data_IF_068376573077
#
_entry.id   IF_068376573077
#
_cell.length_a   1.000
_cell.length_b   1.000
_cell.length_c   1.000
_cell.angle_alpha   90.00
_cell.angle_beta   90.00
_cell.angle_gamma   90.00
#
_symmetry.space_group_name_H-M   'P 1'
#
loop_
_entity.id
_entity.type
_entity.pdbx_description
1 polymer ?
#
# COMPACT_ATOMS: atom_id res chain seq x y z
N UNK A 1 -6.48 -19.41 15.12
CA UNK A 1 -6.56 -19.12 14.31
C UNK A 1 -4.96 -17.58 13.72
N UNK A 2 -4.02 -18.16 13.51
CA UNK A 2 -3.31 -17.27 13.91
C UNK A 2 -3.38 -15.95 13.17
N UNK A 3 -3.23 -14.91 13.53
CA UNK A 3 -3.55 -13.36 13.50
C UNK A 3 -2.88 -13.01 11.80
N UNK A 4 -3.32 -12.89 10.72
CA UNK A 4 -2.37 -13.13 9.89
C UNK A 4 -2.10 -11.80 9.63
N UNK A 5 -1.20 -10.58 10.65
CA UNK A 5 -0.75 -9.27 10.11
C UNK A 5 0.06 -9.32 8.74
N UNK A 6 0.51 -9.64 8.24
CA UNK A 6 0.65 -9.62 6.55
C UNK A 6 -0.68 -8.62 6.02
N UNK A 7 -1.67 -9.57 6.14
CA UNK A 7 -2.93 -9.43 5.77
C UNK A 7 -3.61 -8.30 5.98
N UNK A 8 -3.52 -7.69 6.98
CA UNK A 8 -3.68 -6.56 7.61
C UNK A 8 -3.49 -5.71 7.52
N UNK A 9 -1.83 -5.67 7.42
CA UNK A 9 -1.04 -4.29 6.92
C UNK A 9 -1.19 -4.12 5.49
N UNK A 10 -1.42 -5.09 4.60
CA UNK A 10 -2.17 -4.91 3.05
C UNK A 10 -3.29 -4.26 3.46
N UNK A 11 -4.19 -4.35 4.04
CA UNK A 11 -6.14 -3.87 3.63
C UNK A 11 -5.54 -2.62 4.25
N UNK A 12 -4.99 -2.54 5.28
CA UNK A 12 -4.73 -0.76 5.63
C UNK A 12 -3.75 0.00 5.10
N UNK A 13 -3.17 -0.68 3.98
CA UNK A 13 -1.96 0.02 3.18
C UNK A 13 -2.82 0.47 1.80
N UNK A 14 -4.22 -0.44 1.53
CA UNK A 14 -5.02 0.15 -0.12
C UNK A 14 -5.66 0.86 0.77
N UNK A 15 -6.24 0.89 1.89
CA UNK A 15 -7.38 1.53 2.83
C UNK A 15 -6.70 2.87 2.47
N UNK A 16 -5.16 3.04 2.76
CA UNK A 16 -5.04 4.53 2.98
C UNK A 16 -4.58 5.01 1.65
N UNK A 17 -4.49 4.08 0.67
CA UNK A 17 -3.84 4.35 -1.00
C UNK A 17 -5.12 4.94 -1.27
N UNK A 18 -6.31 4.54 -1.66
CA UNK A 18 -7.37 4.85 -1.74
C UNK A 18 -7.87 5.99 -1.39
N UNK A 19 -7.61 6.73 -0.07
CA UNK A 19 -7.75 7.92 -0.05
C UNK A 19 -6.78 8.42 -0.52
N UNK A 20 -5.69 9.01 -0.20
CA UNK A 20 -4.72 9.19 -1.89
C UNK A 20 -5.16 9.80 -2.96
N UNK A 21 -6.05 8.41 -3.65
CA UNK A 21 -6.31 8.58 -5.29
C UNK A 21 -7.87 9.56 -5.19
N UNK A 22 -8.87 9.60 -3.78
CA UNK A 22 -9.50 10.25 -3.70
C UNK A 22 -9.02 11.77 -3.54
N UNK A 23 -8.26 12.04 -2.96
CA UNK A 23 -7.22 13.32 -2.49
C UNK A 23 -7.12 13.92 -3.83
N UNK A 24 -6.27 13.29 -4.41
CA UNK A 24 -5.56 13.34 -6.24
C UNK A 24 -6.60 13.39 -7.11
N UNK A 25 -7.24 12.69 -7.33
CA UNK A 25 -8.54 13.07 -8.13
C UNK A 25 -9.33 14.19 -7.89
N UNK A 26 -9.63 14.49 -6.74
CA UNK A 26 -10.37 15.96 -6.56
C UNK A 26 -9.37 17.18 -6.82
N UNK A 27 -7.84 16.79 -7.00
CA UNK A 27 -7.18 18.36 -7.56
C UNK A 27 -7.64 17.78 -9.33
N UNK A 28 -6.98 16.87 -9.82
CA UNK A 28 -7.33 16.61 -11.26
C UNK A 28 -8.67 17.21 -11.85
N UNK A 29 -9.64 17.07 -10.75
CA UNK A 29 -10.93 17.62 -11.35
C UNK A 29 -11.16 18.73 -11.19
N UNK A 30 -10.48 19.58 -9.97
CA UNK A 30 -10.62 21.02 -10.13
C UNK A 30 -9.75 21.29 -11.59
N UNK A 31 -8.96 20.81 -11.45
CA UNK A 31 -8.07 21.22 -13.13
C UNK A 31 -8.55 20.89 -14.42
N UNK A 32 -9.38 20.07 -14.32
CA UNK A 32 -10.58 19.84 -15.46
C UNK A 32 -11.59 19.75 -15.69
N UNK A 33 -12.18 21.46 -14.37
CA UNK A 33 -13.18 22.12 -14.42
C UNK A 33 -14.38 21.27 -13.71
N UNK A 34 -14.78 19.91 -13.47
CA UNK A 34 -15.80 19.16 -12.45
C UNK A 34 -15.98 20.08 -11.54
N UNK A 35 -14.91 20.75 -10.49
CA UNK A 35 -15.24 20.70 -9.74
C UNK A 35 -15.01 22.29 -9.30
N UNK A 36 -15.38 23.25 -8.66
CA UNK A 36 -14.82 24.54 -8.46
C UNK A 36 -13.58 24.48 -7.45
N UNK A 37 -13.62 23.97 -6.66
CA UNK A 37 -12.41 23.93 -5.61
C UNK A 37 -11.36 22.72 -5.21
N UNK A 38 -9.84 23.45 -4.69
CA UNK A 38 -9.21 22.18 -4.09
C UNK A 38 -9.50 22.01 -2.26
N UNK A 39 -8.69 21.32 -1.47
CA UNK A 39 -8.47 20.87 -0.54
C UNK A 39 -8.11 22.52 0.05
N UNK A 40 -8.04 22.60 1.72
CA UNK A 40 -7.19 23.53 2.10
C UNK A 40 -6.46 23.22 2.57
N UNK A 41 -5.68 24.61 2.67
CA UNK A 41 -4.13 24.45 2.86
C UNK A 41 -3.66 23.09 4.39
N UNK A 42 -5.04 23.17 5.58
CA UNK A 42 -4.74 22.39 6.39
C UNK A 42 -4.33 20.89 6.00
N UNK A 43 -5.63 20.60 5.33
CA UNK A 43 -5.93 19.31 4.43
C UNK A 43 -4.90 18.42 3.82
N UNK A 44 -4.25 19.40 2.79
CA UNK A 44 -3.14 19.22 2.28
C UNK A 44 -1.44 19.08 3.01
N UNK A 45 -1.33 19.91 4.13
CA UNK A 45 -0.47 19.71 4.90
C UNK A 45 -0.52 18.59 5.52
N UNK A 46 -2.06 18.10 6.10
CA UNK A 46 -2.55 16.58 7.23
C UNK A 46 -1.94 15.28 6.29
N UNK A 47 -2.97 15.62 4.81
CA UNK A 47 -2.30 14.22 3.65
C UNK A 47 -1.01 14.48 3.50
N UNK A 48 0.28 15.17 3.13
CA UNK A 48 1.31 15.15 2.51
C UNK A 48 2.56 14.82 3.77
N UNK A 49 2.06 15.13 5.21
CA UNK A 49 3.07 14.21 6.45
C UNK A 49 2.43 13.20 6.65
N UNK A 50 1.03 12.74 6.84
CA UNK A 50 0.51 11.78 7.13
C UNK A 50 0.53 10.60 6.19
N UNK A 51 -0.17 10.80 5.22
CA UNK A 51 -0.62 9.36 4.31
C UNK A 51 0.17 9.31 3.02
N UNK A 52 1.07 10.24 2.73
CA UNK A 52 2.13 9.86 1.72
C UNK A 52 3.24 9.40 2.42
N UNK A 53 3.61 9.96 3.67
CA UNK A 53 4.24 9.32 4.04
C UNK A 53 4.52 7.83 4.57
N UNK A 54 3.11 7.30 5.17
CA UNK A 54 2.91 6.13 5.53
C UNK A 54 2.82 5.32 4.32
N UNK A 55 1.91 5.53 3.19
CA UNK A 55 1.87 4.81 1.82
C UNK A 55 3.17 4.51 1.29
N UNK A 56 4.47 5.57 1.32
CA UNK A 56 5.46 5.69 0.86
C UNK A 56 6.10 4.34 1.28
N UNK A 57 6.30 4.55 3.03
CA UNK A 57 7.00 3.65 3.49
C UNK A 57 6.59 2.26 3.59
N UNK A 58 5.01 1.99 3.67
CA UNK A 58 4.46 0.92 3.73
C UNK A 58 4.65 0.53 2.56
N UNK A 59 4.50 1.15 1.08
CA UNK A 59 4.77 0.60 -0.24
C UNK A 59 6.51 0.43 -0.53
N UNK A 60 6.64 1.71 -1.26
CA UNK A 60 8.17 2.07 -2.06
C UNK A 60 8.92 1.09 -1.03
N UNK A 61 9.58 1.63 0.53
CA UNK A 61 10.50 1.36 1.48
C UNK A 61 10.18 -0.13 1.14
N UNK A 62 9.38 -0.88 0.97
CA UNK A 62 9.58 -2.43 0.63
C UNK A 62 10.15 -2.91 -0.75
N UNK A 63 9.85 -2.12 -1.98
CA UNK A 63 10.15 -2.56 -3.32
C UNK A 63 12.16 -2.78 -3.05
N UNK A 64 12.72 -2.09 -2.43
CA UNK A 64 14.08 -3.01 -2.77
C UNK A 64 14.60 -4.15 -2.44
N UNK A 65 13.81 -4.50 -1.09
CA UNK A 65 13.97 -5.65 0.10
C UNK A 65 12.54 -6.33 -1.36
N UNK A 66 12.00 -6.70 -2.29
CA UNK A 66 10.65 -7.77 -2.58
C UNK A 66 11.59 -8.83 -3.06
N UNK A 67 12.36 -8.64 -3.78
CA UNK A 67 13.38 -9.29 -4.56
C UNK A 67 13.60 -10.76 -3.84
N UNK A 68 14.23 -10.16 -2.41
CA UNK A 68 14.51 -10.96 -1.94
C UNK A 68 13.49 -11.37 -1.02
N UNK A 69 12.41 -10.94 -0.34
CA UNK A 69 11.34 -11.47 0.29
C UNK A 69 10.66 -12.63 -0.77
N UNK A 70 10.21 -12.05 -2.01
CA UNK A 70 10.00 -13.28 -2.81
C UNK A 70 10.82 -14.61 -3.01
N UNK A 71 11.82 -14.26 -2.98
CA UNK A 71 13.14 -15.70 -3.57
C UNK A 71 12.82 -16.29 -2.44
N UNK A 72 12.91 -15.93 -0.96
CA UNK A 72 12.46 -16.78 0.46
C UNK A 72 11.34 -17.11 0.52
N UNK A 73 10.16 -16.84 0.00
CA UNK A 73 8.75 -17.02 -0.09
C UNK A 73 8.48 -18.41 -0.40
N UNK A 74 9.06 -17.97 -2.17
CA UNK A 74 9.17 -18.47 -3.17
C UNK A 74 9.66 -20.63 -2.81
N UNK A 75 11.22 -20.26 -2.27
CA UNK A 75 11.74 -21.78 -1.18
C UNK A 75 10.79 -22.36 -0.10
N UNK A 76 10.33 -21.57 0.47
CA UNK A 76 9.30 -22.05 1.50
C UNK A 76 7.98 -23.20 0.63
N UNK A 77 7.70 -22.64 -0.04
CA UNK A 77 6.59 -23.05 -1.11
C UNK A 77 7.21 -24.18 -1.70
N UNK A 78 8.43 -24.44 -2.34
CA UNK A 78 9.09 -25.36 -2.85
C UNK A 78 9.13 -26.66 -1.94
N UNK A 79 9.95 -25.84 -0.91
CA UNK A 79 10.05 -27.26 0.56
C UNK A 79 8.77 -27.60 0.92
N UNK A 80 7.54 -26.95 1.00
CA UNK A 80 6.33 -27.46 1.51
C UNK A 80 5.68 -28.44 0.60
N UNK A 81 5.81 -27.89 -0.98
CA UNK A 81 5.32 -28.89 -1.52
C UNK A 81 6.08 -30.11 -1.89
N UNK A 82 7.35 -30.20 -1.74
CA UNK A 82 8.68 -31.42 -1.91
C UNK A 82 7.85 -32.29 -0.58
N UNK A 83 7.78 -31.79 0.97
CA UNK A 83 7.15 -32.25 1.41
C UNK A 83 5.93 -33.13 1.79
N UNK A 84 4.93 -32.62 1.14
CA UNK A 84 3.50 -32.94 1.40
C UNK A 84 3.61 -33.89 -0.10
N UNK A 85 4.71 -34.29 -0.87
CA UNK A 85 4.87 -35.16 -1.81
C UNK A 85 5.84 -36.63 -1.41
N UNK A 86 6.15 -36.67 -0.58
CA UNK A 86 6.74 -37.60 0.19
C UNK A 86 5.99 -38.28 1.11
N UNK A 87 4.41 -37.64 1.65
CA UNK A 87 3.86 -37.71 2.43
C UNK A 87 2.50 -38.58 1.94
#
# INVERSE_FOLDING_TARGET
MARNWSKIWRNVHLTLGLVLVAYHARIAWYHNGFVDSVWSADIDKFVSTTFIFFVMWTGLAKWPIYPWYKKRQNRKKREAKAAAATE
#
